data_IF_902778631856
#
_entry.id   IF_902778631856
#
_cell.length_a   1.000
_cell.length_b   1.000
_cell.length_c   1.000
_cell.angle_alpha   90.00
_cell.angle_beta   90.00
_cell.angle_gamma   90.00
#
_symmetry.space_group_name_H-M   'P 1'
#
loop_
_entity.id
_entity.type
_entity.pdbx_description
1 polymer ?
#
# COMPACT_ATOMS: atom_id res chain seq x y z
N UNK A 1 21.35 1.39 4.79
CA UNK A 1 19.55 1.73 5.29
C UNK A 1 18.86 0.15 4.71
N UNK A 2 17.77 -0.01 6.03
CA UNK A 2 16.33 -0.97 5.19
C UNK A 2 14.98 -0.31 5.35
N UNK A 3 14.28 -0.92 4.33
CA UNK A 3 12.80 -0.46 4.00
C UNK A 3 11.64 -1.46 3.66
N UNK A 4 10.82 -1.34 4.53
CA UNK A 4 9.44 -2.19 3.62
C UNK A 4 9.68 -1.54 2.37
N UNK A 5 9.58 -3.16 1.98
CA UNK A 5 9.42 -2.84 -0.04
C UNK A 5 8.44 -2.19 -0.32
N UNK A 6 7.44 -2.02 0.40
CA UNK A 6 5.95 -1.28 0.20
C UNK A 6 6.50 0.07 -0.07
N UNK A 7 7.43 0.76 0.26
CA UNK A 7 8.14 2.09 0.07
C UNK A 7 9.01 2.16 -0.78
N UNK A 8 9.77 0.81 -1.58
CA UNK A 8 10.72 1.29 -2.26
C UNK A 8 10.61 2.23 -3.43
N UNK A 9 9.42 2.72 -4.18
CA UNK A 9 9.81 3.91 -5.53
C UNK A 9 9.57 5.10 -4.27
N UNK A 10 9.58 5.33 -3.28
CA UNK A 10 10.03 6.75 -2.58
C UNK A 10 11.28 6.63 -2.01
N UNK A 11 11.48 5.80 -1.44
CA UNK A 11 12.71 5.50 -0.96
C UNK A 11 14.06 5.75 -2.10
N UNK A 12 13.29 4.79 -3.29
CA UNK A 12 14.37 5.17 -4.47
C UNK A 12 14.69 6.34 -4.98
N UNK A 13 13.50 7.47 -4.93
CA UNK A 13 14.13 8.38 -5.78
C UNK A 13 14.60 9.12 -4.50
N UNK A 14 14.30 9.06 -3.43
CA UNK A 14 14.58 10.10 -1.84
C UNK A 14 16.22 9.64 -2.26
N UNK A 15 16.94 8.45 -2.24
CA UNK A 15 18.40 8.11 -2.44
C UNK A 15 19.05 8.40 -4.01
N UNK A 16 18.42 8.72 -4.73
CA UNK A 16 18.88 8.90 -6.20
C UNK A 16 18.97 10.79 -5.62
N UNK A 17 18.16 11.18 -5.59
CA UNK A 17 17.91 12.80 -4.91
C UNK A 17 18.97 13.09 -4.16
N UNK A 18 19.54 12.27 -3.28
CA UNK A 18 20.78 12.30 -2.28
C UNK A 18 21.82 11.97 -2.68
N UNK A 19 21.91 10.65 -3.55
CA UNK A 19 23.16 10.59 -3.81
C UNK A 19 23.82 11.87 -5.60
N UNK A 20 23.22 11.99 -5.69
CA UNK A 20 22.76 13.87 -6.78
C UNK A 20 23.89 14.63 -6.10
N UNK A 21 23.37 15.11 -5.03
CA UNK A 21 24.08 15.93 -4.33
C UNK A 21 24.89 15.69 -3.86
N UNK A 22 25.10 14.75 -3.70
CA UNK A 22 26.32 14.17 -2.40
C UNK A 22 27.10 12.67 -3.61
N UNK A 23 28.06 13.14 -4.50
CA UNK A 23 28.01 12.19 -5.39
C UNK A 23 29.15 11.21 -4.80
N UNK A 24 29.65 11.39 -3.74
CA UNK A 24 30.53 10.44 -2.96
C UNK A 24 29.83 9.05 -1.88
N UNK A 25 28.76 9.26 -1.84
CA UNK A 25 27.90 8.79 -0.88
C UNK A 25 27.59 7.91 -1.76
N UNK A 26 27.57 6.33 -1.25
CA UNK A 26 26.62 5.13 -1.59
C UNK A 26 25.55 4.57 -0.52
N UNK A 27 24.45 4.87 -0.78
CA UNK A 27 23.74 4.49 0.09
C UNK A 27 22.81 3.01 -0.97
N UNK A 28 22.88 1.86 -0.38
CA UNK A 28 21.95 1.12 -0.95
C UNK A 28 20.82 -0.29 0.18
N UNK A 29 19.89 0.24 0.01
CA UNK A 29 18.79 -0.22 0.70
C UNK A 29 18.67 -1.27 0.36
N UNK A 30 18.42 -2.10 1.71
CA UNK A 30 17.68 -3.47 2.00
C UNK A 30 16.01 -3.76 1.90
N UNK A 31 15.72 -3.92 0.97
CA UNK A 31 14.16 -3.53 1.12
C UNK A 31 13.81 -5.35 1.87
N UNK A 32 12.55 -5.40 2.51
CA UNK A 32 12.41 -6.63 3.42
C UNK A 32 10.74 -6.38 4.07
N UNK A 33 10.67 -7.09 5.15
CA UNK A 33 9.40 -6.46 5.67
C UNK A 33 9.03 -5.70 7.41
N UNK A 34 8.72 -5.10 7.55
CA UNK A 34 8.46 -4.81 8.64
C UNK A 34 9.60 -4.85 9.88
N UNK A 35 9.18 -6.70 10.05
CA UNK A 35 9.68 -7.06 10.86
C UNK A 35 11.44 -7.60 10.84
N UNK A 36 11.26 -7.52 10.19
CA UNK A 36 13.03 -8.01 9.28
C UNK A 36 13.69 -6.79 9.55
N UNK A 37 13.07 -5.72 9.07
CA UNK A 37 14.03 -4.21 9.39
C UNK A 37 14.04 -4.16 10.29
N UNK A 38 12.79 -3.83 11.23
CA UNK A 38 13.14 -3.41 12.56
C UNK A 38 14.28 -4.62 13.48
N UNK A 39 14.27 -6.22 12.95
CA UNK A 39 15.22 -7.01 13.70
C UNK A 39 17.03 -6.50 13.21
N UNK A 40 16.86 -6.09 11.87
CA UNK A 40 18.41 -5.45 11.19
C UNK A 40 18.90 -4.28 12.14
N UNK A 41 18.02 -3.27 12.78
CA UNK A 41 18.11 -2.22 13.19
C UNK A 41 18.53 -2.51 14.60
N UNK A 42 17.74 -3.30 15.41
CA UNK A 42 18.09 -3.74 16.26
C UNK A 42 19.21 -4.49 16.71
N UNK A 43 20.13 -5.13 15.64
CA UNK A 43 20.65 -6.11 15.56
C UNK A 43 22.22 -5.27 14.77
N UNK A 44 21.95 -3.46 14.66
CA UNK A 44 22.89 -2.84 14.64
C UNK A 44 23.46 -3.38 13.48
N UNK A 45 22.92 -4.05 12.28
CA UNK A 45 22.92 -4.48 10.67
C UNK A 45 22.88 -2.77 9.82
N UNK A 46 21.76 -2.29 10.37
CA UNK A 46 21.31 -1.00 9.54
C UNK A 46 21.64 0.20 10.87
N UNK A 47 21.80 1.73 10.08
CA UNK A 47 21.70 2.84 11.29
C UNK A 47 20.48 3.66 11.08
N UNK A 48 19.77 3.04 9.53
CA UNK A 48 18.54 3.75 9.31
C UNK A 48 17.56 2.68 8.68
N UNK A 49 15.99 2.62 9.27
CA UNK A 49 15.10 1.99 8.94
C UNK A 49 14.04 2.75 8.31
N UNK A 50 13.37 2.89 6.82
CA UNK A 50 11.92 3.21 6.35
C UNK A 50 10.92 2.64 6.99
N UNK A 51 10.01 3.22 7.80
CA UNK A 51 8.76 2.16 8.07
C UNK A 51 7.40 2.73 8.51
N UNK A 52 6.17 2.63 8.41
CA UNK A 52 4.85 2.62 9.04
C UNK A 52 5.00 2.21 10.33
N UNK A 53 5.88 1.04 10.66
CA UNK A 53 5.55 0.70 11.97
C UNK A 53 6.34 2.04 13.15
N UNK A 54 5.09 2.27 13.99
CA UNK A 54 5.34 3.11 15.36
C UNK A 54 6.51 2.43 16.12
N UNK A 55 7.49 3.40 16.74
CA UNK A 55 8.17 2.62 17.80
C UNK A 55 7.94 1.89 19.17
N UNK A 56 7.53 0.94 19.49
CA UNK A 56 7.12 0.89 20.98
C UNK A 56 7.96 1.22 21.76
N UNK A 57 7.63 1.04 22.74
CA UNK A 57 8.54 1.18 24.07
C UNK A 57 9.44 0.14 24.43
N UNK A 58 8.94 -1.00 23.86
CA UNK A 58 9.94 -2.22 23.93
C UNK A 58 10.71 -2.34 23.46
N UNK A 59 10.70 -1.61 21.82
CA UNK A 59 11.69 -1.14 20.75
C UNK A 59 12.38 -0.67 21.16
N UNK A 60 11.97 0.78 21.59
CA UNK A 60 12.98 1.45 22.05
C UNK A 60 13.57 1.65 23.21
N UNK A 61 13.46 0.86 24.48
CA UNK A 61 14.11 0.13 25.26
C UNK A 61 15.87 -0.89 24.92
N UNK A 62 15.23 -1.44 24.27
CA UNK A 62 16.13 -2.33 23.59
C UNK A 62 16.95 -1.72 22.35
N UNK A 63 16.46 -0.82 21.68
CA UNK A 63 17.48 -0.20 21.00
C UNK A 63 18.77 0.55 21.96
N UNK A 64 17.91 1.61 23.02
CA UNK A 64 18.82 2.48 24.19
C UNK A 64 19.53 1.67 24.49
N UNK A 65 19.61 0.16 25.35
CA UNK A 65 20.43 -0.35 25.14
C UNK A 65 21.69 -0.94 24.71
N UNK A 66 21.69 -0.82 23.49
CA UNK A 66 22.26 -1.33 22.64
C UNK A 66 23.55 -0.56 22.23
N UNK A 67 22.69 1.03 21.76
CA UNK A 67 23.43 1.68 21.03
C UNK A 67 22.91 3.23 21.60
N UNK A 68 22.85 4.06 20.29
CA UNK A 68 22.31 5.36 20.87
C UNK A 68 21.19 5.80 20.63
N UNK A 69 20.72 6.69 21.60
CA UNK A 69 19.20 6.95 21.65
C UNK A 69 18.12 6.76 19.96
N UNK A 70 17.56 6.19 19.67
CA UNK A 70 16.62 6.09 18.65
C UNK A 70 16.16 7.46 18.21
N UNK A 71 16.55 8.11 17.13
CA UNK A 71 15.37 9.02 16.97
C UNK A 71 14.78 8.64 15.56
N UNK A 72 13.39 9.31 15.40
CA UNK A 72 12.24 8.82 14.59
C UNK A 72 11.57 9.99 14.07
N UNK A 73 11.84 9.79 12.80
CA UNK A 73 11.07 11.05 11.84
C UNK A 73 10.11 10.67 11.28
N UNK A 74 8.83 11.54 11.02
CA UNK A 74 8.04 11.57 9.94
C UNK A 74 8.36 12.25 8.66
N UNK A 75 8.66 11.19 7.55
CA UNK A 75 8.61 12.01 6.16
C UNK A 75 8.09 12.12 5.14
N UNK A 76 6.97 11.44 5.36
CA UNK A 76 5.71 11.94 4.25
C UNK A 76 4.70 10.73 5.03
N UNK A 77 3.70 10.61 4.17
CA UNK A 77 2.19 10.15 4.27
C UNK A 77 2.40 9.47 2.97
N UNK A 78 1.74 8.11 2.69
CA UNK A 78 1.09 7.33 1.69
C UNK A 78 -0.08 7.21 1.86
N UNK A 79 -1.22 6.49 1.12
CA UNK A 79 -2.53 6.40 0.69
C UNK A 79 -2.26 4.54 0.24
N UNK A 80 -3.39 3.68 0.82
CA UNK A 80 -3.55 2.72 0.52
C UNK A 80 -4.29 2.60 -0.94
N UNK A 81 -3.83 1.96 -1.95
CA UNK A 81 -4.85 2.25 -2.87
C UNK A 81 -5.59 1.07 -3.73
N UNK A 82 -6.43 0.86 -4.51
CA UNK A 82 -7.09 -0.57 -4.50
C UNK A 82 -7.30 -0.42 -6.25
N UNK A 83 -6.76 -1.54 -6.76
CA UNK A 83 -6.32 -1.13 -8.59
C UNK A 83 -7.39 -2.81 -8.71
N UNK A 84 -7.90 -2.98 -9.88
CA UNK A 84 -8.70 -4.02 -10.57
C UNK A 84 -8.30 -3.79 -11.88
N UNK A 85 -8.03 -4.84 -12.64
CA UNK A 85 -8.15 -5.13 -14.15
C UNK A 85 -9.18 -3.70 -14.51
N UNK A 86 -8.31 -3.91 -15.86
CA UNK A 86 -9.17 -2.76 -16.49
C UNK A 86 -10.39 -3.11 -17.65
N UNK A 87 -10.52 -3.94 -17.65
CA UNK A 87 -11.67 -4.83 -18.22
C UNK A 87 -12.87 -5.12 -16.85
N UNK A 88 -12.59 -4.90 -15.55
CA UNK A 88 -13.56 -4.63 -14.36
C UNK A 88 -14.26 -3.55 -14.71
N UNK A 89 -15.70 -3.79 -14.55
CA UNK A 89 -16.72 -2.47 -14.69
C UNK A 89 -16.87 -1.45 -13.62
N UNK A 90 -16.33 -1.69 -12.48
CA UNK A 90 -16.51 -1.12 -11.53
C UNK A 90 -15.29 -0.72 -11.30
N UNK A 91 -15.26 1.20 -11.18
CA UNK A 91 -14.08 1.54 -11.09
C UNK A 91 -14.60 2.47 -9.68
N UNK A 92 -15.71 2.23 -9.11
CA UNK A 92 -15.93 3.44 -7.96
C UNK A 92 -16.78 2.21 -6.90
N UNK A 93 -16.08 2.06 -5.67
CA UNK A 93 -16.81 1.49 -4.61
C UNK A 93 -16.56 2.23 -3.34
N UNK A 94 -17.49 2.07 -2.28
CA UNK A 94 -17.58 2.89 -1.20
C UNK A 94 -17.00 2.08 0.05
N UNK A 95 -16.41 2.73 0.82
CA UNK A 95 -15.29 2.29 2.20
C UNK A 95 -16.39 1.09 3.30
N UNK A 96 -17.24 0.62 2.43
CA UNK A 96 -18.30 -0.08 3.72
C UNK A 96 -18.33 -1.40 2.61
N UNK A 97 -17.84 -1.26 1.24
CA UNK A 97 -18.17 -2.31 0.18
C UNK A 97 -16.57 -2.63 0.29
N UNK A 98 -15.36 -1.61 0.57
CA UNK A 98 -13.58 -2.19 0.53
C UNK A 98 -13.95 -3.13 2.07
N UNK A 99 -14.27 -3.08 3.15
CA UNK A 99 -15.05 -3.58 4.46
C UNK A 99 -15.35 -4.30 4.80
N UNK A 100 -16.85 -5.10 3.70
CA UNK A 100 -17.50 -6.43 3.26
C UNK A 100 -16.58 -7.02 2.13
N UNK A 101 -15.90 -6.80 1.31
CA UNK A 101 -15.26 -7.60 0.20
C UNK A 101 -13.85 -8.43 1.58
N UNK A 102 -13.03 -7.45 1.91
CA UNK A 102 -12.34 -7.82 3.00
C UNK A 102 -12.58 -8.79 4.01
N UNK A 103 -13.86 -8.33 4.65
CA UNK A 103 -13.98 -9.52 5.57
C UNK A 103 -15.42 -10.82 5.10
N UNK A 104 -15.05 -10.65 3.36
CA UNK A 104 -15.47 -11.90 2.91
C UNK A 104 -17.33 -11.75 2.80
N UNK A 105 -17.87 -11.04 3.18
CA UNK A 105 -19.29 -10.53 3.40
C UNK A 105 -19.97 -10.35 2.11
N UNK A 106 -18.74 -9.92 1.10
CA UNK A 106 -19.23 -10.03 -0.39
C UNK A 106 -17.99 -10.49 -0.66
N UNK A 107 -18.20 -11.61 -1.42
CA UNK A 107 -17.42 -12.67 -2.23
C UNK A 107 -17.44 -12.53 -3.90
N UNK A 108 -18.57 -11.60 -4.57
CA UNK A 108 -18.88 -11.65 -6.10
C UNK A 108 -18.76 -10.20 -6.09
N UNK A 109 -18.34 -10.01 -7.18
CA UNK A 109 -18.69 -8.95 -7.91
C UNK A 109 -19.88 -8.69 -8.00
N UNK A 110 -20.74 -9.28 -8.80
CA UNK A 110 -22.39 -8.85 -9.01
C UNK A 110 -23.13 -8.35 -7.42
N UNK A 111 -22.37 -8.70 -6.58
CA UNK A 111 -23.11 -8.35 -5.32
C UNK A 111 -22.54 -6.89 -4.86
N UNK A 112 -21.98 -6.52 -5.47
CA UNK A 112 -21.70 -4.69 -5.79
C UNK A 112 -22.50 -4.18 -6.58
N UNK A 113 -22.28 -4.52 -8.03
CA UNK A 113 -22.72 -4.45 -9.26
C UNK A 113 -23.20 -5.83 -10.01
N UNK A 114 -24.94 -5.71 -10.62
CA UNK A 114 -25.13 -6.79 -11.11
C UNK A 114 -24.83 -7.03 -12.04
N UNK A 115 -24.56 -6.05 -12.79
CA UNK A 115 -24.14 -6.54 -14.22
C UNK A 115 -22.58 -6.53 -14.33
N UNK A 116 -21.99 -6.52 -13.25
CA UNK A 116 -21.01 -7.09 -13.23
C UNK A 116 -20.80 -8.78 -12.61
N UNK A 117 -20.59 -9.55 -14.16
CA UNK A 117 -20.21 -10.77 -14.49
C UNK A 117 -18.65 -11.37 -14.36
N UNK A 118 -17.91 -10.89 -13.59
CA UNK A 118 -16.29 -11.26 -13.56
C UNK A 118 -16.34 -12.39 -12.31
N UNK A 119 -17.51 -12.80 -11.46
CA UNK A 119 -17.62 -13.48 -10.39
C UNK A 119 -16.97 -13.43 -9.24
N UNK A 120 -16.20 -14.66 -8.77
CA UNK A 120 -15.67 -14.75 -7.48
C UNK A 120 -14.55 -13.55 -7.42
N UNK A 121 -14.48 -12.56 -6.32
CA UNK A 121 -13.59 -11.39 -5.77
C UNK A 121 -11.96 -12.38 -5.31
N UNK A 122 -11.19 -12.12 -6.33
CA UNK A 122 -9.83 -12.77 -5.35
C UNK A 122 -9.18 -11.19 -5.13
N UNK A 123 -8.70 -11.29 -3.85
CA UNK A 123 -7.81 -10.33 -3.20
C UNK A 123 -6.44 -10.26 -2.71
N UNK A 124 -5.92 -9.75 -4.48
CA UNK A 124 -4.53 -9.60 -4.01
C UNK A 124 -3.49 -8.56 -3.16
N UNK A 125 -2.70 -9.36 -2.20
CA UNK A 125 -1.78 -8.24 -1.52
C UNK A 125 0.04 -8.81 -1.90
N UNK A 126 0.71 -7.84 -1.19
CA UNK A 126 2.13 -8.32 -1.69
C UNK A 126 2.67 -9.77 -0.86
N UNK A 127 2.82 -9.30 0.44
CA UNK A 127 3.01 -10.29 1.53
C UNK A 127 2.30 -10.07 2.88
N UNK A 128 2.58 -10.98 3.87
CA UNK A 128 2.07 -11.46 4.48
C UNK A 128 2.38 -10.73 6.10
N UNK A 129 3.47 -10.34 5.75
CA UNK A 129 4.29 -8.98 6.92
C UNK A 129 4.24 -7.48 6.04
N UNK A 130 3.30 -7.35 5.36
CA UNK A 130 3.88 -5.67 4.88
C UNK A 130 2.97 -4.86 5.51
N UNK A 131 3.98 -3.67 5.24
CA UNK A 131 3.18 -3.14 5.88
C UNK A 131 1.69 -2.07 5.24
N UNK A 132 1.55 -2.27 4.02
CA UNK A 132 -0.12 -2.42 3.32
C UNK A 132 -0.87 -3.61 4.23
N UNK A 133 -0.43 -4.90 4.47
CA UNK A 133 -1.43 -5.38 5.21
C UNK A 133 -2.14 -5.39 6.36
N UNK A 134 -0.78 -5.02 7.43
CA UNK A 134 -0.70 -4.40 8.70
C UNK A 134 -1.98 -3.26 8.97
N UNK A 135 -1.62 -1.86 7.71
CA UNK A 135 -2.65 -1.21 7.60
C UNK A 135 -4.20 -1.77 7.60
N UNK A 136 -4.25 -2.53 6.27
CA UNK A 136 -5.90 -3.13 6.14
C UNK A 136 -6.56 -3.51 7.40
N UNK A 137 -5.72 -4.26 7.89
CA UNK A 137 -6.28 -4.97 9.59
C UNK A 137 -6.26 -4.26 10.54
N UNK A 138 -5.64 -3.21 11.05
CA UNK A 138 -5.52 -2.18 12.28
C UNK A 138 -6.18 -0.82 11.28
N UNK A 139 -6.35 -0.33 10.53
CA UNK A 139 -6.90 0.84 10.27
C UNK A 139 -7.81 0.56 9.22
N UNK A 140 -8.55 -0.35 8.76
CA UNK A 140 -9.63 -0.74 7.81
C UNK A 140 -10.32 -1.97 8.44
N UNK A 141 -9.82 -2.81 9.17
CA UNK A 141 -10.69 -3.46 9.60
C UNK A 141 -10.94 -2.99 11.15
N UNK A 142 -10.14 -2.42 11.70
CA UNK A 142 -10.34 -2.56 13.03
C UNK A 142 -9.88 -3.81 13.71
N UNK A 143 -8.56 -3.89 13.66
CA UNK A 143 -7.85 -5.36 14.35
C UNK A 143 -8.07 -6.37 13.95
N UNK A 144 -9.02 -6.54 12.95
CA UNK A 144 -10.16 -7.57 12.80
C UNK A 144 -9.12 -8.58 11.85
N UNK A 145 -9.32 -9.72 11.89
CA UNK A 145 -8.66 -10.23 10.69
C UNK A 145 -8.96 -10.38 8.98
N UNK A 146 -8.41 -10.61 8.07
CA UNK A 146 -8.82 -10.80 6.60
C UNK A 146 -9.77 -12.02 6.32
N UNK A 147 -10.81 -12.03 5.96
CA UNK A 147 -12.11 -12.66 5.95
C UNK A 147 -11.97 -13.55 4.57
N UNK A 148 -11.66 -12.93 3.87
CA UNK A 148 -11.94 -12.75 2.06
C UNK A 148 -11.62 -14.45 2.02
N UNK A 149 -12.31 -15.13 1.33
CA UNK A 149 -12.21 -16.71 0.34
C UNK A 149 -11.11 -16.82 0.09
N UNK A 150 -10.96 -16.16 -1.17
CA UNK A 150 -10.26 -15.90 -2.19
C UNK A 150 -9.06 -14.74 -2.29
N UNK A 151 -7.84 -14.99 -1.37
CA UNK A 151 -6.66 -14.12 -0.71
C UNK A 151 -5.62 -14.88 -1.44
N UNK A 152 -4.80 -13.54 -2.01
CA UNK A 152 -3.57 -13.97 -3.57
C UNK A 152 -2.41 -13.49 -2.44
N UNK A 153 -1.32 -14.23 -2.52
CA UNK A 153 -0.43 -13.04 -1.66
C UNK A 153 0.74 -13.62 -2.83
N UNK A 154 0.88 -12.16 -3.50
CA UNK A 154 1.94 -11.76 -4.52
C UNK A 154 3.02 -11.39 -3.28
N UNK A 155 4.20 -12.17 -4.20
CA UNK A 155 6.08 -11.56 -3.41
C UNK A 155 5.84 -10.31 -2.70
N UNK A 156 5.49 -9.23 -3.59
CA UNK A 156 5.42 -7.97 -3.87
C UNK A 156 4.55 -6.78 -4.06
N UNK A 157 4.72 -5.87 -4.25
CA UNK A 157 3.57 -4.60 -5.05
C UNK A 157 3.68 -4.93 -6.15
N UNK A 158 5.19 -4.93 -7.07
CA UNK A 158 4.99 -5.12 -8.53
C UNK A 158 4.54 -6.19 -8.93
N UNK A 159 4.20 -7.28 -7.72
CA UNK A 159 3.86 -8.80 -8.38
C UNK A 159 2.35 -8.45 -8.21
N UNK A 160 1.65 -7.85 -7.32
CA UNK A 160 0.44 -7.49 -7.53
C UNK A 160 -0.20 -7.05 -8.00
N UNK A 161 0.41 -5.85 -9.18
CA UNK A 161 0.12 -4.95 -10.34
C UNK A 161 -0.24 -5.85 -11.58
N UNK A 162 0.97 -7.15 -11.87
CA UNK A 162 1.06 -8.14 -12.45
C UNK A 162 -0.32 -9.08 -13.09
N UNK A 163 -0.12 -9.27 -11.23
CA UNK A 163 -1.43 -10.06 -11.13
C UNK A 163 -3.09 -9.48 -11.43
N UNK A 164 -3.20 -8.39 -11.18
CA UNK A 164 -4.47 -7.69 -11.25
C UNK A 164 -4.70 -7.44 -12.77
N UNK A 165 -3.23 -6.86 -13.56
CA UNK A 165 -3.33 -7.51 -14.82
C UNK A 165 -3.92 -8.27 -15.81
N UNK A 166 -3.01 -9.25 -15.01
CA UNK A 166 -3.85 -10.54 -15.80
C UNK A 166 -5.40 -11.60 -15.34
N UNK A 167 -5.21 -10.81 -13.87
CA UNK A 167 -6.61 -11.45 -13.61
C UNK A 167 -8.20 -10.67 -13.43
N UNK A 168 -9.25 -10.40 -14.64
CA UNK A 168 -10.15 -10.09 -14.52
C UNK A 168 -11.24 -9.92 -13.03
N UNK A 169 -11.14 -10.69 -12.52
CA UNK A 169 -11.80 -10.70 -11.42
C UNK A 169 -10.97 -10.13 -10.06
N UNK A 170 -9.93 -9.57 -10.35
CA UNK A 170 -8.66 -9.28 -9.13
C UNK A 170 -9.02 -8.20 -9.03
N UNK A 171 -8.91 -7.78 -7.50
CA UNK A 171 -8.65 -6.51 -6.69
C UNK A 171 -7.16 -6.48 -6.09
N UNK A 172 -6.84 -5.64 -6.35
CA UNK A 172 -5.26 -5.74 -5.59
C UNK A 172 -5.30 -4.67 -4.32
N UNK A 173 -4.54 -4.51 -3.51
CA UNK A 173 -4.43 -3.71 -2.37
C UNK A 173 -2.85 -3.81 -2.43
N UNK A 174 -2.10 -2.05 -2.26
CA UNK A 174 -0.50 -1.55 -2.78
C UNK A 174 -0.94 -0.53 -2.12
N UNK A 175 0.52 0.12 -1.50
CA UNK A 175 0.64 1.63 -1.52
C UNK A 175 0.57 2.44 -2.68
N UNK A 176 -0.39 3.69 -2.76
CA UNK A 176 -0.20 4.64 -3.40
C UNK A 176 0.95 5.01 -4.70
N UNK A 177 1.95 5.23 -3.55
CA UNK A 177 3.50 5.16 -4.21
C UNK A 177 3.81 4.58 -5.66
N UNK A 178 3.03 2.95 -5.48
CA UNK A 178 3.36 2.01 -6.81
C UNK A 178 2.16 2.67 -8.04
N UNK A 179 1.61 3.48 -7.85
CA UNK A 179 0.67 4.06 -8.94
C UNK A 179 1.61 4.77 -10.28
N UNK A 180 2.22 5.67 -9.48
CA UNK A 180 2.69 6.64 -10.79
C UNK A 180 3.03 5.76 -11.80
N UNK A 181 2.95 5.99 -12.86
CA UNK A 181 3.53 6.21 -14.31
C UNK A 181 4.67 7.01 -14.29
N UNK A 182 5.92 6.14 -13.85
CA UNK A 182 7.47 6.73 -14.52
C UNK A 182 7.17 7.18 -15.62
N UNK A 183 6.89 7.12 -16.91
CA UNK A 183 6.92 7.63 -18.09
C UNK A 183 6.25 9.04 -18.43
N UNK A 184 5.55 9.77 -17.26
CA UNK A 184 5.45 10.88 -16.94
C UNK A 184 6.06 11.72 -16.22
N UNK A 185 6.62 12.25 -16.74
CA UNK A 185 7.44 13.35 -15.78
C UNK A 185 6.83 14.21 -14.63
N UNK A 186 6.01 14.17 -15.02
CA UNK A 186 5.02 15.22 -14.19
C UNK A 186 4.43 14.41 -12.90
N UNK A 187 4.34 13.23 -12.72
CA UNK A 187 4.05 12.28 -11.91
C UNK A 187 2.88 12.66 -11.35
N UNK A 188 1.75 12.65 -12.05
CA UNK A 188 0.86 13.59 -12.31
C UNK A 188 -0.62 12.00 -13.04
N UNK A 189 -0.25 10.91 -13.48
CA UNK A 189 -0.74 9.85 -14.54
C UNK A 189 -1.10 8.87 -13.37
N UNK A 190 -1.71 7.57 -13.18
CA UNK A 190 -1.57 6.39 -12.83
C UNK A 190 -1.18 5.73 -13.98
N UNK A 191 -0.73 4.05 -13.38
CA UNK A 191 -0.02 3.39 -14.62
C UNK A 191 -1.26 2.92 -15.44
N UNK A 192 -1.33 2.73 -16.80
CA UNK A 192 -2.56 2.33 -17.86
C UNK A 192 -2.45 0.79 -17.83
N UNK A 193 -2.20 0.21 -16.84
CA UNK A 193 -1.95 -1.53 -17.33
C UNK A 193 -3.30 -1.81 -15.89
N UNK A 194 -3.34 -1.21 -15.25
CA UNK A 194 -4.43 -1.28 -14.33
C UNK A 194 -5.33 -0.47 -14.12
N UNK A 195 -6.35 -0.39 -13.99
CA UNK A 195 -7.86 0.97 -13.19
C UNK A 195 -7.47 0.67 -11.98
N UNK A 196 -7.21 2.29 -10.83
CA UNK A 196 -7.27 2.63 -10.06
C UNK A 196 -8.74 2.84 -9.45
N UNK A 197 -9.39 2.11 -8.84
CA UNK A 197 -10.61 2.36 -8.08
C UNK A 197 -10.66 3.45 -6.89
N UNK A 198 -11.84 4.08 -7.39
CA UNK A 198 -12.32 5.25 -6.73
C UNK A 198 -12.56 4.91 -5.25
N UNK A 199 -12.87 5.95 -4.75
CA UNK A 199 -12.91 5.18 -2.81
C UNK A 199 -14.09 6.46 -2.56
N UNK A 200 -15.43 5.80 -2.24
CA UNK A 200 -16.56 7.02 -1.96
C UNK A 200 -16.69 6.73 -0.32
N UNK A 201 -17.03 7.95 0.43
CA UNK A 201 -17.28 7.89 1.90
C UNK A 201 -18.83 7.66 2.05
N UNK A 202 -19.69 8.24 1.21
CA UNK A 202 -21.10 7.75 1.05
C UNK A 202 -21.48 6.41 0.74
N UNK A 203 -23.12 6.38 1.03
CA UNK A 203 -23.35 4.59 1.05
C UNK A 203 -22.96 4.35 -0.42
N UNK A 204 -23.44 5.26 -1.48
CA UNK A 204 -23.63 4.78 -2.78
C UNK A 204 -22.30 5.52 -3.42
N UNK A 205 -21.37 4.48 -4.45
CA UNK A 205 -19.97 4.94 -4.81
C UNK A 205 -20.25 5.51 -6.29
N UNK A 206 -20.40 6.82 -6.97
CA UNK A 206 -20.47 7.40 -8.23
C UNK A 206 -19.19 8.00 -8.55
N UNK A 207 -18.92 7.85 -9.89
CA UNK A 207 -17.49 8.46 -10.18
C UNK A 207 -17.51 10.69 -9.44
N UNK A 208 -18.50 11.13 -9.19
CA UNK A 208 -18.27 12.30 -8.37
C UNK A 208 -18.27 12.76 -7.03
N UNK A 209 -18.70 11.30 -6.53
CA UNK A 209 -18.21 11.25 -4.92
C UNK A 209 -17.03 10.27 -4.54
N UNK A 210 -16.15 9.74 -5.26
CA UNK A 210 -15.40 9.12 -5.47
C UNK A 210 -14.04 9.28 -5.50
N UNK A 211 -12.83 9.47 -4.71
CA UNK A 211 -11.53 10.04 -4.63
C UNK A 211 -10.76 8.71 -5.57
N UNK A 212 -9.83 9.18 -5.97
CA UNK A 212 -8.36 8.06 -6.46
C UNK A 212 -7.06 9.09 -5.39
N UNK A 213 -6.47 8.23 -5.06
CA UNK A 213 -5.40 8.35 -4.06
C UNK A 213 -4.31 9.23 -4.84
N UNK A 214 -4.33 10.49 -5.40
CA UNK A 214 -3.86 11.52 -5.93
C UNK A 214 -3.37 12.60 -4.94
N UNK A 215 -2.04 12.88 -5.05
CA UNK A 215 -1.64 13.91 -3.79
C UNK A 215 -2.53 14.33 -2.65
N UNK A 216 -2.85 15.35 -3.75
CA UNK A 216 -4.16 16.59 -3.39
C UNK A 216 -5.07 15.79 -2.55
N UNK A 217 -5.73 14.84 -2.94
CA UNK A 217 -6.88 14.04 -2.50
C UNK A 217 -6.56 13.25 -0.92
N UNK A 218 -5.16 12.70 -0.84
CA UNK A 218 -4.43 12.43 0.30
C UNK A 218 -4.31 13.61 1.17
N UNK A 219 -3.93 14.64 1.01
CA UNK A 219 -3.43 15.85 1.98
C UNK A 219 -4.47 17.04 2.25
N UNK A 220 -6.01 16.95 1.49
CA UNK A 220 -7.18 17.28 1.79
C UNK A 220 -8.20 16.49 2.64
N UNK A 221 -7.63 15.05 2.68
CA UNK A 221 -8.66 14.46 3.41
C UNK A 221 -10.05 13.71 2.73
N UNK A 222 -9.62 13.89 1.29
CA UNK A 222 -10.95 13.45 0.48
C UNK A 222 -10.75 12.20 0.41
N UNK A 223 -9.48 11.34 0.10
CA UNK A 223 -9.28 10.04 -0.06
C UNK A 223 -9.56 9.48 1.22
N UNK A 224 -10.06 8.58 1.60
CA UNK A 224 -10.38 7.43 2.99
C UNK A 224 -9.28 6.75 3.66
N UNK A 225 -8.03 6.57 3.26
CA UNK A 225 -7.11 5.11 3.58
C UNK A 225 -5.40 6.17 3.20
N UNK A 226 -4.98 6.85 4.23
CA UNK A 226 -3.60 7.83 4.24
C UNK A 226 -2.85 7.10 5.47
#
# INVERSE_FOLDING_TARGET
SASDESYSPIIEELLQNYQFRYPETHLMPIYTDDNKGMQLLLDQKVNLFFTSHALTKGEDAMLREKGPIPAVFPIGYDGIAFIVNNTNADSCITVTDVKKILSGQIAKWNQLNPKNDKGNIEVGFDNKASATLHYVVDSILGGKNIKSANIVAANNSKSVIDYVHKTPNAIGVIGSNWLNDHRDSTNTTFKKDIRVVGLSKTTVAQPENSWQPYQAYLLDGRYPFV
#
